data_IF_275990490096
#
_entry.id   IF_275990490096
#
_cell.length_a   1.000
_cell.length_b   1.000
_cell.length_c   1.000
_cell.angle_alpha   90.00
_cell.angle_beta   90.00
_cell.angle_gamma   90.00
#
_symmetry.space_group_name_H-M   'P 1'
#
loop_
_entity.id
_entity.type
_entity.pdbx_description
1 polymer ?
#
# COMPACT_ATOMS: atom_id res chain seq x y z
N UNK A 1 35.80 -6.78 42.20
CA UNK A 1 35.78 -7.33 41.28
C UNK A 1 34.30 -7.57 40.97
N UNK A 2 33.75 -6.88 40.18
CA UNK A 2 32.10 -6.39 39.61
C UNK A 2 31.46 -6.51 38.79
N UNK A 3 30.44 -7.78 38.42
CA UNK A 3 30.28 -8.87 36.95
C UNK A 3 29.63 -7.90 36.46
N UNK A 4 30.17 -7.57 34.97
CA UNK A 4 29.45 -6.32 34.34
C UNK A 4 29.12 -7.72 33.25
N UNK A 5 28.31 -8.69 33.53
CA UNK A 5 28.29 -9.05 32.06
C UNK A 5 26.44 -9.60 32.25
N UNK A 6 25.70 -8.90 32.72
CA UNK A 6 24.13 -9.02 32.37
C UNK A 6 23.18 -8.08 31.41
N UNK A 7 24.20 -7.01 30.39
CA UNK A 7 23.34 -6.13 29.93
C UNK A 7 23.50 -6.64 28.54
N UNK A 8 23.75 -7.41 27.95
CA UNK A 8 24.29 -8.03 26.81
C UNK A 8 23.54 -8.90 25.49
N UNK A 9 22.23 -9.65 26.88
CA UNK A 9 21.16 -10.11 26.08
C UNK A 9 19.83 -9.53 25.88
N UNK A 10 19.51 -8.17 26.37
CA UNK A 10 18.39 -7.50 26.17
C UNK A 10 18.07 -6.87 25.35
N UNK A 11 18.80 -6.74 24.13
CA UNK A 11 18.32 -5.61 22.71
C UNK A 11 18.18 -6.48 21.15
N UNK A 12 18.03 -7.96 21.27
CA UNK A 12 17.17 -8.41 20.37
C UNK A 12 16.32 -9.08 19.94
N UNK A 13 15.26 -8.64 21.19
CA UNK A 13 13.87 -8.37 21.37
C UNK A 13 13.41 -7.17 21.18
N UNK A 14 13.90 -6.24 20.60
CA UNK A 14 12.67 -5.22 20.18
C UNK A 14 11.60 -5.34 20.01
N UNK A 15 10.18 -5.02 20.58
CA UNK A 15 9.20 -5.06 21.07
C UNK A 15 8.17 -4.96 19.71
N UNK A 16 7.75 -5.85 18.88
CA UNK A 16 7.01 -5.48 18.03
C UNK A 16 6.08 -4.46 18.26
N UNK A 17 6.28 -3.53 17.40
CA UNK A 17 5.40 -2.47 17.53
C UNK A 17 3.95 -2.69 17.54
N UNK A 18 3.13 -2.00 18.00
CA UNK A 18 1.77 -2.53 18.65
C UNK A 18 0.87 -1.73 17.43
N UNK A 19 1.40 -0.90 16.39
CA UNK A 19 0.77 -0.49 15.71
C UNK A 19 0.00 -1.28 14.50
N UNK A 20 -1.02 -1.12 14.45
CA UNK A 20 -1.99 -1.54 13.08
C UNK A 20 -2.40 -0.87 12.31
N UNK A 21 -1.57 -0.72 10.84
CA UNK A 21 -2.07 -0.26 9.39
C UNK A 21 -3.24 -0.55 9.00
N UNK A 22 -3.75 1.03 8.46
CA UNK A 22 -4.99 0.81 7.69
C UNK A 22 -4.64 1.19 6.48
N UNK A 23 -5.58 1.22 5.62
CA UNK A 23 -6.19 1.71 4.02
C UNK A 23 -6.67 3.39 4.71
N UNK A 24 -6.13 4.03 3.83
CA UNK A 24 -6.80 5.48 3.43
C UNK A 24 -6.33 5.82 2.11
N UNK A 25 -7.87 5.99 1.92
CA UNK A 25 -8.10 6.28 0.19
C UNK A 25 -9.11 7.32 0.24
N UNK A 26 -8.01 8.06 -0.94
CA UNK A 26 -8.99 9.45 -1.48
C UNK A 26 -9.66 9.07 -3.20
N UNK A 27 -10.49 9.49 -2.92
CA UNK A 27 -11.82 9.16 -4.29
C UNK A 27 -11.49 10.60 -4.78
N UNK A 28 -11.16 11.29 -5.93
CA UNK A 28 -11.49 12.19 -6.70
C UNK A 28 -13.09 12.18 -7.63
N UNK A 29 -13.52 13.17 -7.46
CA UNK A 29 -15.17 12.98 -8.38
C UNK A 29 -14.85 14.63 -9.05
N UNK A 30 -16.21 13.92 -9.92
CA UNK A 30 -16.92 15.31 -10.60
C UNK A 30 -17.39 16.69 -9.98
N UNK A 31 -17.77 17.71 -10.35
CA UNK A 31 -18.42 18.84 -9.20
C UNK A 31 -19.65 18.03 -8.95
N UNK A 32 -20.05 18.05 -7.23
CA UNK A 32 -21.39 17.70 -6.86
C UNK A 32 -21.52 16.15 -6.42
N UNK A 33 -20.07 15.44 -7.23
CA UNK A 33 -20.14 13.65 -6.82
C UNK A 33 -20.18 12.99 -5.02
N UNK A 34 -20.08 14.03 -4.47
CA UNK A 34 -19.56 13.72 -3.12
C UNK A 34 -20.94 12.90 -2.56
N UNK A 35 -21.95 13.34 -2.72
CA UNK A 35 -22.80 12.33 -2.61
C UNK A 35 -23.38 10.94 -2.95
N UNK A 36 -23.24 11.11 -3.90
CA UNK A 36 -23.45 9.84 -4.82
C UNK A 36 -22.43 9.10 -4.19
N UNK A 37 -21.16 9.69 -4.36
CA UNK A 37 -19.59 8.62 -4.33
C UNK A 37 -19.89 8.30 -2.90
N UNK A 38 -20.54 9.00 -1.63
CA UNK A 38 -20.73 8.37 -0.43
C UNK A 38 -22.15 7.36 -0.45
N UNK A 39 -22.51 7.57 -0.92
CA UNK A 39 -23.61 6.69 -1.01
C UNK A 39 -23.51 5.27 -1.80
N UNK A 40 -22.40 4.99 -2.95
CA UNK A 40 -22.07 4.17 -3.02
C UNK A 40 -21.13 3.65 -2.55
N UNK A 41 -20.44 4.12 -1.63
CA UNK A 41 -19.27 3.83 -0.50
C UNK A 41 -19.55 3.25 0.74
N UNK A 42 -21.23 3.53 1.23
CA UNK A 42 -21.77 3.68 2.10
C UNK A 42 -22.60 1.79 1.80
N UNK A 43 -22.97 1.91 0.76
CA UNK A 43 -23.50 0.48 -0.09
C UNK A 43 -22.43 -0.44 -0.03
N UNK A 44 -21.58 -0.20 -0.66
CA UNK A 44 -20.42 -1.06 -0.71
C UNK A 44 -19.69 -1.50 0.99
N UNK A 45 -19.86 -0.56 1.59
CA UNK A 45 -19.42 -0.78 3.04
C UNK A 45 -20.22 -1.87 4.08
N UNK A 46 -21.89 -1.46 3.42
CA UNK A 46 -23.05 -2.07 4.26
C UNK A 46 -22.73 -3.84 3.59
N UNK A 47 -22.15 -3.67 2.34
CA UNK A 47 -22.32 -5.42 1.49
C UNK A 47 -21.23 -5.96 1.41
N UNK A 48 -19.80 -6.19 1.61
CA UNK A 48 -18.49 -6.45 1.37
C UNK A 48 -17.73 -5.54 2.59
N UNK A 49 -17.38 -4.47 2.20
CA UNK A 49 -16.41 -3.62 2.82
C UNK A 49 -16.52 -3.65 4.67
N UNK A 50 -17.20 -4.22 5.21
CA UNK A 50 -17.59 -4.26 6.88
C UNK A 50 -16.59 -3.76 7.44
N UNK A 51 -16.62 -2.18 8.20
CA UNK A 51 -15.63 -1.82 9.35
C UNK A 51 -14.85 -0.95 8.50
N UNK A 52 -15.01 -0.77 7.52
CA UNK A 52 -14.62 0.55 6.46
C UNK A 52 -15.53 1.79 6.96
N UNK A 53 -14.93 2.81 6.78
CA UNK A 53 -15.66 4.29 7.04
C UNK A 53 -15.63 5.59 6.43
N UNK A 54 -16.38 6.70 5.99
CA UNK A 54 -16.18 7.37 5.03
C UNK A 54 -15.77 8.50 6.47
N UNK A 55 -14.69 9.19 5.81
CA UNK A 55 -13.99 10.24 6.71
C UNK A 55 -14.65 11.88 6.35
N UNK A 56 -15.83 12.03 6.89
CA UNK A 56 -16.60 13.76 7.23
C UNK A 56 -15.51 14.57 7.01
N UNK A 57 -14.93 14.49 8.25
CA UNK A 57 -13.73 15.71 8.41
C UNK A 57 -12.73 16.30 7.11
N UNK A 58 -12.02 15.10 6.39
CA UNK A 58 -11.60 15.58 5.05
C UNK A 58 -12.13 15.10 3.80
N UNK A 59 -13.42 14.73 3.67
CA UNK A 59 -13.50 14.94 2.47
C UNK A 59 -14.80 16.26 2.36
N UNK A 60 -15.09 16.51 0.93
CA UNK A 60 -15.63 17.82 0.50
C UNK A 60 -15.87 17.90 -0.60
N UNK A 61 -17.18 18.42 -0.94
CA UNK A 61 -17.69 19.00 -2.34
C UNK A 61 -17.17 19.86 -3.27
N UNK A 62 -15.97 19.71 -3.40
CA UNK A 62 -15.00 21.10 -3.69
C UNK A 62 -13.73 20.62 -4.14
N UNK A 63 -12.87 21.43 -5.01
CA UNK A 63 -11.81 21.05 -5.95
C UNK A 63 -10.74 21.48 -4.22
N UNK A 64 -9.80 20.52 -4.31
CA UNK A 64 -8.73 20.44 -3.40
C UNK A 64 -7.32 20.90 -4.05
N UNK A 65 -6.93 22.29 -3.96
CA UNK A 65 -5.65 22.59 -4.51
C UNK A 65 -4.29 21.53 -4.42
N UNK A 66 -4.07 21.00 -3.45
CA UNK A 66 -3.49 19.81 -3.09
C UNK A 66 -3.37 18.67 -3.97
N UNK A 67 -4.46 17.89 -4.40
CA UNK A 67 -4.57 17.01 -4.98
C UNK A 67 -3.69 17.08 -6.67
N UNK A 68 -3.44 17.86 -7.75
CA UNK A 68 -2.66 17.31 -8.46
C UNK A 68 -0.97 17.39 -8.15
N UNK A 69 -0.47 17.96 -7.28
CA UNK A 69 0.67 17.73 -7.13
C UNK A 69 0.46 16.43 -5.93
N UNK A 70 -0.26 16.11 -5.61
CA UNK A 70 -0.29 15.07 -4.77
C UNK A 70 -0.42 13.71 -5.22
N UNK A 71 -1.52 13.93 -6.35
CA UNK A 71 -1.40 12.77 -7.38
C UNK A 71 -0.08 12.29 -8.39
N UNK A 72 0.35 13.39 -8.95
CA UNK A 72 1.13 13.61 -9.46
C UNK A 72 2.60 13.24 -8.81
N UNK A 73 3.33 13.24 -7.74
CA UNK A 73 4.34 12.70 -7.03
C UNK A 73 4.02 11.06 -6.33
N UNK A 74 2.57 10.47 -6.76
CA UNK A 74 1.89 9.30 -5.97
C UNK A 74 1.42 7.94 -7.96
N UNK A 75 1.60 8.58 -8.62
CA UNK A 75 1.48 8.59 -9.81
C UNK A 75 2.42 7.01 -10.05
N UNK A 76 1.51 5.55 -10.42
CA UNK A 76 2.41 4.31 -10.92
C UNK A 76 3.30 4.78 -11.58
N UNK A 77 4.58 4.29 -11.95
CA UNK A 77 5.72 4.96 -13.03
C UNK A 77 5.98 2.94 -13.03
N UNK A 78 5.60 2.05 -12.48
CA UNK A 78 6.47 0.85 -12.50
C UNK A 78 5.61 0.08 -13.71
N UNK A 79 4.76 0.10 -14.00
CA UNK A 79 3.59 -0.44 -15.14
C UNK A 79 3.26 0.50 -16.51
N UNK A 80 4.08 0.30 -17.59
CA UNK A 80 3.74 1.06 -18.79
C UNK A 80 2.31 1.70 -18.89
N UNK A 81 1.85 2.60 -19.14
CA UNK A 81 0.52 3.22 -19.60
C UNK A 81 -0.06 3.19 -17.97
N UNK A 82 0.10 2.46 -16.69
CA UNK A 82 -0.77 2.82 -15.44
C UNK A 82 -1.08 3.78 -15.10
N UNK A 83 -0.33 5.07 -15.49
CA UNK A 83 -0.98 6.91 -15.37
C UNK A 83 -0.53 7.41 -16.68
N UNK A 84 -1.68 8.19 -16.97
CA UNK A 84 -1.65 8.60 -18.45
C UNK A 84 -1.84 10.34 -17.94
N UNK A 85 -1.61 10.76 -18.94
CA UNK A 85 -2.26 12.32 -18.92
C UNK A 85 -3.55 12.24 -19.05
N UNK A 86 -4.52 11.44 -19.27
CA UNK A 86 -5.93 11.67 -19.36
C UNK A 86 -6.27 11.59 -17.62
N UNK A 87 -5.67 10.84 -16.77
CA UNK A 87 -5.76 10.51 -15.31
C UNK A 87 -5.23 11.38 -14.67
N UNK A 88 -3.72 12.22 -15.25
CA UNK A 88 -3.74 13.78 -14.61
C UNK A 88 -4.43 15.12 -14.91
N UNK A 89 -5.32 14.87 -16.13
CA UNK A 89 -6.71 16.07 -16.49
C UNK A 89 -7.46 15.97 -15.34
N UNK A 90 -7.99 14.58 -15.35
CA UNK A 90 -9.01 14.09 -14.47
C UNK A 90 -8.76 14.67 -12.74
N UNK A 91 -7.75 14.25 -12.79
CA UNK A 91 -6.87 14.54 -11.10
C UNK A 91 -6.98 16.34 -11.04
N UNK A 92 -6.70 17.23 -12.33
CA UNK A 92 -6.84 18.47 -12.43
C UNK A 92 -8.16 18.96 -12.55
N UNK A 93 -9.13 18.74 -12.91
CA UNK A 93 -10.44 18.74 -13.03
C UNK A 93 -11.46 18.29 -12.38
N UNK A 94 -10.68 18.21 -11.03
CA UNK A 94 -11.65 17.26 -9.86
C UNK A 94 -12.76 18.65 -9.24
N UNK A 95 -13.48 17.91 -8.99
CA UNK A 95 -14.61 19.08 -7.98
C UNK A 95 -15.41 18.55 -6.93
N UNK A 96 -14.92 17.38 -5.81
CA UNK A 96 -14.84 16.61 -4.50
C UNK A 96 -13.77 15.59 -4.64
N UNK A 97 -13.61 15.11 -3.28
CA UNK A 97 -12.74 14.93 -2.84
C UNK A 97 -13.77 13.93 -1.73
N UNK A 98 -13.37 12.36 -2.27
CA UNK A 98 -14.10 11.68 -0.67
C UNK A 98 -12.94 10.85 -0.20
N UNK A 99 -12.83 10.62 1.12
CA UNK A 99 -12.12 10.12 1.93
C UNK A 99 -12.50 8.26 2.44
N UNK A 100 -12.06 7.53 2.08
CA UNK A 100 -12.36 6.28 2.98
C UNK A 100 -11.70 5.27 4.10
N UNK A 101 -11.75 4.88 5.09
CA UNK A 101 -10.75 4.58 6.08
C UNK A 101 -11.14 2.81 6.10
N UNK A 102 -10.12 2.03 6.14
CA UNK A 102 -10.19 0.65 6.53
C UNK A 102 -10.19 0.26 7.59
N UNK A 103 -10.84 -0.14 8.97
CA UNK A 103 -10.46 -0.84 9.65
C UNK A 103 -8.71 -0.74 10.16
N UNK A 104 -8.20 -0.89 11.59
CA UNK A 104 -7.33 -1.10 11.60
C UNK A 104 -7.39 -2.56 11.62
N UNK A 105 -5.68 -3.40 11.29
CA UNK A 105 -5.74 -4.66 10.51
C UNK A 105 -4.73 -4.92 11.47
N UNK A 106 -4.08 -6.28 11.60
CA UNK A 106 -3.32 -7.09 11.87
C UNK A 106 -2.38 -7.60 10.26
N UNK A 107 -1.42 -8.21 10.86
CA UNK A 107 -1.18 -8.91 9.25
C UNK A 107 -1.45 -10.09 8.92
N UNK A 108 -2.16 -10.98 9.87
CA UNK A 108 -3.35 -11.86 9.37
C UNK A 108 -4.84 -11.82 8.67
N UNK A 109 -4.98 -10.31 8.70
CA UNK A 109 -6.35 -9.38 7.83
C UNK A 109 -5.59 -8.92 6.95
N UNK A 110 -4.84 -8.16 6.63
CA UNK A 110 -4.23 -7.38 6.03
C UNK A 110 -4.71 -7.43 4.68
N UNK A 111 -4.37 -8.58 4.20
CA UNK A 111 -4.62 -9.41 2.90
C UNK A 111 -6.42 -9.28 2.50
N UNK A 112 -7.36 -9.79 3.75
CA UNK A 112 -8.52 -9.84 2.76
C UNK A 112 -9.22 -8.56 3.08
N UNK A 113 -8.43 -7.56 3.45
CA UNK A 113 -9.11 -5.91 4.15
C UNK A 113 -8.94 -5.27 2.93
N UNK A 114 -7.34 -5.51 2.27
CA UNK A 114 -6.64 -4.85 0.99
C UNK A 114 -8.12 -5.31 0.25
N UNK A 115 -8.43 -6.67 -0.38
CA UNK A 115 -9.46 -7.33 -1.43
C UNK A 115 -10.49 -6.36 -1.02
N UNK A 116 -11.08 -6.39 -0.12
CA UNK A 116 -12.62 -5.11 0.29
C UNK A 116 -11.92 -3.86 -0.17
N UNK A 117 -11.17 -3.28 0.17
CA UNK A 117 -10.54 -2.06 -0.78
C UNK A 117 -10.29 -2.21 -1.57
N UNK A 118 -9.67 -3.00 -2.66
CA UNK A 118 -9.47 -2.87 -4.05
C UNK A 118 -11.41 -3.28 -4.17
N UNK A 119 -12.03 -3.70 -3.84
CA UNK A 119 -13.52 -4.06 -4.65
C UNK A 119 -13.73 -2.61 -4.00
N UNK A 120 -14.34 -2.06 -2.96
CA UNK A 120 -14.47 -0.47 -2.71
C UNK A 120 -13.94 0.29 -3.79
N UNK A 121 -12.80 0.03 -4.39
CA UNK A 121 -12.18 1.26 -5.15
C UNK A 121 -13.15 0.83 -6.81
N UNK A 122 -13.31 -0.19 -7.07
CA UNK A 122 -13.50 -0.82 -8.36
C UNK A 122 -15.50 -0.13 -8.54
N UNK A 123 -16.51 -0.46 -7.02
CA UNK A 123 -17.46 0.01 -7.13
C UNK A 123 -17.39 1.68 -7.06
N UNK A 124 -16.57 2.34 -6.61
CA UNK A 124 -16.21 3.63 -6.14
C UNK A 124 -15.93 4.03 -8.05
N UNK A 125 -15.27 3.70 -9.02
CA UNK A 125 -14.65 4.20 -9.53
C UNK A 125 -16.05 3.62 -10.55
N UNK A 126 -16.69 2.92 -10.94
CA UNK A 126 -18.31 2.69 -11.28
C UNK A 126 -19.09 3.56 -10.99
N UNK A 127 -19.42 4.29 -9.96
CA UNK A 127 -19.56 5.26 -9.08
C UNK A 127 -19.48 6.62 -9.33
N UNK A 128 -18.54 6.44 -10.45
CA UNK A 128 -17.97 8.23 -11.40
C UNK A 128 -17.00 8.20 -10.40
N UNK A 129 -16.33 8.27 -9.67
CA UNK A 129 -15.19 8.40 -9.42
C UNK A 129 -14.12 8.36 -10.27
N UNK A 130 -13.35 9.56 -10.60
CA UNK A 130 -12.46 10.34 -11.61
C UNK A 130 -10.98 9.83 -11.50
N UNK A 131 -10.41 9.75 -10.06
CA UNK A 131 -9.20 9.11 -9.87
C UNK A 131 -9.29 8.86 -8.39
N UNK A 132 -8.49 8.06 -7.79
CA UNK A 132 -7.93 6.66 -6.85
C UNK A 132 -6.69 7.04 -6.02
N UNK A 133 -6.30 7.14 -4.88
CA UNK A 133 -5.17 7.14 -4.38
C UNK A 133 -5.25 6.04 -3.04
N UNK A 134 -4.08 5.43 -2.81
CA UNK A 134 -3.92 4.97 -1.69
C UNK A 134 -2.56 5.61 -0.83
N UNK A 135 -3.06 6.64 -0.12
CA UNK A 135 -2.56 7.41 0.84
C UNK A 135 -1.32 6.92 1.96
N UNK A 136 -1.74 6.00 2.13
CA UNK A 136 -1.27 5.07 3.31
C UNK A 136 0.34 4.46 2.69
N UNK A 137 0.73 4.24 1.59
CA UNK A 137 1.50 4.39 0.71
C UNK A 137 1.95 5.10 -0.24
N UNK A 138 0.85 6.35 -0.48
CA UNK A 138 1.30 7.22 -1.42
C UNK A 138 1.32 6.53 -3.23
N UNK A 139 0.40 5.73 -3.71
CA UNK A 139 0.60 4.96 -4.57
C UNK A 139 -1.02 5.66 -5.35
N UNK A 140 -0.92 6.34 -6.87
CA UNK A 140 -1.82 6.50 -7.72
C UNK A 140 -1.63 5.97 -8.83
N UNK A 141 -2.93 4.66 -9.12
CA UNK A 141 -2.88 4.05 -10.53
C UNK A 141 -3.76 4.90 -11.27
N UNK A 142 -3.50 5.16 -12.53
CA UNK A 142 -5.08 5.35 -13.34
C UNK A 142 -6.29 4.41 -13.30
N UNK A 143 -7.46 4.80 -13.84
CA UNK A 143 -8.62 3.95 -13.32
C UNK A 143 -8.51 2.53 -14.59
N UNK A 144 -8.08 2.72 -15.64
CA UNK A 144 -7.90 1.05 -16.12
C UNK A 144 -7.13 0.32 -14.88
N UNK A 145 -5.62 1.02 -14.68
CA UNK A 145 -4.74 -0.27 -13.86
C UNK A 145 -5.87 -0.77 -12.29
N UNK A 146 -6.54 0.21 -11.83
CA UNK A 146 -7.42 0.02 -10.56
C UNK A 146 -8.27 -1.18 -10.84
N UNK A 147 -8.74 -0.58 -11.96
CA UNK A 147 -9.85 -1.80 -12.23
C UNK A 147 -9.14 -3.45 -12.78
N UNK A 148 -8.23 -3.29 -13.66
CA UNK A 148 -7.25 -4.45 -13.84
C UNK A 148 -7.37 -5.10 -12.46
N UNK A 149 -6.83 -4.32 -11.24
CA UNK A 149 -6.15 -4.90 -10.13
C UNK A 149 -7.10 -5.67 -9.10
N UNK A 150 -8.03 -5.06 -9.31
CA UNK A 150 -9.66 -5.05 -8.48
C UNK A 150 -9.97 -6.62 -8.80
N UNK A 151 -10.08 -6.61 -10.57
CA UNK A 151 -10.56 -7.86 -10.90
C UNK A 151 -9.91 -9.25 -11.05
N UNK A 152 -8.49 -8.91 -10.42
CA UNK A 152 -7.39 -10.04 -10.25
C UNK A 152 -7.35 -10.17 -8.93
N UNK A 153 -7.65 -9.28 -7.80
CA UNK A 153 -8.23 -9.58 -6.24
C UNK A 153 -9.76 -10.48 -6.64
N UNK A 154 -10.30 -10.10 -7.49
CA UNK A 154 -11.90 -10.62 -7.38
C UNK A 154 -11.22 -12.06 -7.88
N UNK A 155 -11.12 -12.19 -8.68
CA UNK A 155 -10.43 -13.64 -9.64
C UNK A 155 -10.41 -14.47 -8.30
N UNK A 156 -8.85 -14.20 -7.88
CA UNK A 156 -8.00 -14.59 -6.97
C UNK A 156 -9.19 -15.56 -5.98
N UNK A 157 -10.30 -14.33 -5.34
CA UNK A 157 -11.19 -14.86 -4.25
C UNK A 157 -12.15 -16.11 -4.87
N UNK A 158 -12.33 -15.47 -5.89
CA UNK A 158 -13.13 -16.96 -6.49
C UNK A 158 -12.24 -18.25 -6.53
N UNK A 159 -11.20 -18.30 -7.23
CA UNK A 159 -10.43 -19.57 -7.12
C UNK A 159 -9.54 -19.92 -5.47
N UNK A 160 -10.00 -19.50 -4.82
CA UNK A 160 -9.12 -19.05 -3.39
C UNK A 160 -7.96 -19.52 -3.86
N UNK A 161 -7.02 -18.72 -4.42
CA UNK A 161 -5.83 -18.41 -5.08
C UNK A 161 -4.98 -17.42 -3.62
N UNK A 162 -4.64 -17.74 -2.51
CA UNK A 162 -3.83 -16.82 -1.44
C UNK A 162 -2.78 -15.83 -1.93
N UNK A 163 -2.05 -16.12 -2.45
CA UNK A 163 -1.08 -16.05 -3.50
C UNK A 163 -1.02 -15.30 -4.55
N UNK A 164 -1.91 -15.22 -5.75
CA UNK A 164 -2.65 -14.37 -6.07
C UNK A 164 -3.33 -13.07 -5.62
N UNK A 165 -4.27 -13.78 -4.59
CA UNK A 165 -4.43 -12.44 -3.91
C UNK A 165 -3.94 -11.43 -2.91
N UNK A 166 -2.45 -11.96 -2.14
CA UNK A 166 -1.86 -11.68 -1.49
C UNK A 166 -0.77 -10.25 -3.00
N UNK A 167 -0.98 -11.02 -3.88
CA UNK A 167 0.15 -10.61 -4.65
C UNK A 167 -0.17 -9.08 -5.60
N UNK A 168 -1.93 -9.48 -6.20
CA UNK A 168 -2.60 -7.94 -6.51
C UNK A 168 -3.29 -7.25 -5.40
N UNK A 169 -3.18 -7.49 -4.21
CA UNK A 169 -3.55 -6.99 -2.48
C UNK A 169 -2.21 -5.96 -2.76
N UNK A 170 -1.05 -6.67 -2.79
CA UNK A 170 0.65 -5.61 -2.48
C UNK A 170 0.45 -4.82 -4.10
N UNK A 171 -0.06 -5.64 -4.75
CA UNK A 171 0.48 -4.69 -6.50
C UNK A 171 -0.08 -3.13 -6.30
N UNK A 172 -1.34 -2.98 -5.55
CA UNK A 172 -2.10 -2.14 -5.72
C UNK A 172 -1.88 -1.35 -4.51
N UNK A 173 -1.30 -1.43 -3.23
CA UNK A 173 -1.17 -0.22 -2.47
C UNK A 173 -0.18 -0.03 -2.29
N UNK A 174 0.94 -0.68 -2.60
CA UNK A 174 2.47 -0.68 -2.26
C UNK A 174 3.14 0.11 -3.05
N UNK A 175 3.56 1.13 -3.28
CA UNK A 175 5.01 2.19 -3.76
C UNK A 175 6.21 1.26 -3.69
N UNK A 176 6.53 1.37 -5.18
CA UNK A 176 7.88 0.67 -5.50
C UNK A 176 8.26 1.24 -6.85
N UNK A 177 9.97 1.93 -7.27
CA UNK A 177 10.98 2.03 -6.53
C UNK A 177 11.09 3.20 -5.92
N UNK A 178 10.93 3.52 -4.61
CA UNK A 178 11.22 4.61 -3.91
C UNK A 178 12.89 4.92 -3.47
N UNK A 179 13.55 5.81 -4.55
CA UNK A 179 14.90 6.56 -4.10
C UNK A 179 14.95 6.93 -2.95
N UNK A 180 15.53 5.69 -2.04
CA UNK A 180 16.55 6.70 -0.50
C UNK A 180 17.69 7.04 -1.23
N UNK A 181 18.18 7.45 -0.12
CA UNK A 181 20.14 7.94 -0.08
C UNK A 181 20.51 6.78 -0.64
N UNK A 182 20.91 5.56 0.32
CA UNK A 182 21.34 4.26 0.32
C UNK A 182 20.41 3.12 -0.39
N UNK A 183 19.61 3.10 -0.31
CA UNK A 183 18.05 2.17 -1.08
C UNK A 183 17.69 2.58 -2.05
N UNK A 184 17.26 1.71 -2.79
CA UNK A 184 15.73 1.77 -3.57
C UNK A 184 14.58 0.70 -2.62
N UNK A 185 13.76 1.60 -2.35
CA UNK A 185 13.04 1.06 -1.47
C UNK A 185 11.55 0.68 -1.82
N UNK A 186 11.03 0.08 -0.98
CA UNK A 186 9.71 -0.11 -0.89
C UNK A 186 8.90 0.50 0.10
N UNK A 187 7.24 0.65 -0.30
CA UNK A 187 6.99 1.40 0.97
C UNK A 187 5.49 0.93 0.68
N UNK A 188 4.51 0.70 1.94
CA UNK A 188 3.07 -0.09 2.14
C UNK A 188 2.77 -1.79 1.79
N UNK A 189 4.06 -2.32 2.07
CA UNK A 189 3.75 -3.97 2.71
C UNK A 189 3.56 -4.18 3.66
N UNK A 190 3.35 -3.33 4.53
CA UNK A 190 2.68 -3.45 5.91
C UNK A 190 0.80 -3.62 5.40
N UNK A 191 0.52 -2.95 4.30
CA UNK A 191 -0.82 -3.00 3.87
C UNK A 191 -1.46 -4.30 3.63
N UNK A 192 -0.18 -5.73 3.58
CA UNK A 192 -0.78 -6.92 3.02
C UNK A 192 -0.01 -7.74 4.42
N UNK A 193 0.81 -7.28 5.08
CA UNK A 193 0.82 -8.12 6.32
C UNK A 193 2.37 -8.34 6.23
N UNK A 194 3.40 -7.79 5.25
CA UNK A 194 4.56 -8.02 4.87
C UNK A 194 5.61 -6.79 5.22
N UNK A 195 6.97 -7.33 5.98
CA UNK A 195 7.74 -6.60 6.13
C UNK A 195 8.32 -5.83 4.44
N UNK A 196 8.54 -4.15 4.38
CA UNK A 196 8.95 -3.60 3.45
C UNK A 196 10.75 -4.35 2.87
N UNK A 197 11.05 -4.52 1.65
CA UNK A 197 11.75 -4.49 0.96
C UNK A 197 12.46 -4.00 0.51
N UNK A 198 14.07 -3.44 1.09
CA UNK A 198 15.17 -2.52 0.48
C UNK A 198 16.37 -2.72 0.01
N UNK A 199 16.36 -2.47 -1.23
CA UNK A 199 17.90 -2.94 -2.20
C UNK A 199 19.35 -2.05 -1.97
N UNK A 200 20.36 -2.66 -1.58
CA UNK A 200 21.42 -1.29 -2.20
C UNK A 200 21.56 -0.79 -3.86
N UNK A 201 21.51 0.55 -3.72
CA UNK A 201 21.18 1.07 -4.76
C UNK A 201 22.52 0.56 -5.92
N UNK A 202 23.68 0.21 -5.53
CA UNK A 202 24.69 0.33 -6.24
C UNK A 202 24.93 -1.68 -6.85
N UNK A 203 23.54 -2.23 -6.49
CA UNK A 203 23.31 -3.56 -6.86
C UNK A 203 22.69 -4.26 -8.24
N UNK A 204 21.67 -2.94 -8.33
CA UNK A 204 20.73 -3.26 -9.56
C UNK A 204 20.80 -2.20 -10.10
N UNK A 205 19.85 -1.59 -11.70
CA UNK A 205 19.36 -0.70 -11.71
C UNK A 205 17.93 -0.81 -11.63
N UNK A 206 17.08 0.62 -11.71
CA UNK A 206 15.96 1.32 -11.16
C UNK A 206 14.79 -0.40 -11.44
N UNK A 207 14.46 -0.63 -12.77
CA UNK A 207 14.00 -1.49 -13.03
C UNK A 207 13.55 -3.31 -12.39
N UNK A 208 15.21 -3.15 -12.23
CA UNK A 208 15.41 -4.69 -11.86
C UNK A 208 15.17 -4.79 -10.43
N UNK A 209 15.51 -3.50 -9.83
CA UNK A 209 14.93 -2.89 -8.79
C UNK A 209 13.76 -3.53 -8.20
N UNK A 210 12.63 -3.45 -8.76
CA UNK A 210 11.19 -3.03 -8.81
C UNK A 210 11.03 -4.87 -8.55
N UNK A 211 11.61 -5.44 -10.11
CA UNK A 211 11.42 -7.06 -9.98
C UNK A 211 12.16 -7.90 -9.29
N UNK A 212 13.30 -7.12 -8.53
CA UNK A 212 13.40 -8.27 -7.47
C UNK A 212 12.43 -7.87 -5.81
N UNK A 213 12.50 -6.68 -5.75
CA UNK A 213 11.44 -5.97 -4.78
C UNK A 213 10.41 -7.17 -4.90
N UNK A 214 9.45 -7.24 -5.87
CA UNK A 214 8.01 -7.86 -6.26
C UNK A 214 8.90 -9.35 -5.91
N UNK A 215 10.14 -9.84 -6.34
CA UNK A 215 10.26 -11.60 -6.13
C UNK A 215 10.51 -11.39 -4.94
N UNK A 216 11.14 -10.80 -4.15
CA UNK A 216 11.29 -11.20 -2.73
C UNK A 216 10.01 -11.20 -1.46
N UNK A 217 9.06 -10.17 -1.87
CA UNK A 217 7.89 -10.15 -1.17
C UNK A 217 6.76 -11.51 -1.60
N UNK A 218 7.09 -11.75 -2.90
CA UNK A 218 6.73 -13.06 -3.32
C UNK A 218 6.75 -14.35 -2.78
N UNK A 219 8.39 -14.65 -2.80
CA UNK A 219 8.74 -15.08 -1.92
C UNK A 219 8.57 -15.34 -0.34
N UNK A 220 8.70 -14.41 0.14
CA UNK A 220 8.18 -14.05 1.45
C UNK A 220 6.61 -15.07 1.59
N UNK A 221 5.59 -14.55 0.85
CA UNK A 221 4.22 -14.60 0.80
C UNK A 221 4.50 -16.68 0.50
N UNK A 222 5.28 -17.20 -0.32
CA UNK A 222 5.16 -18.43 -0.51
C UNK A 222 6.07 -19.27 0.17
N UNK A 223 7.41 -19.05 0.85
CA UNK A 223 8.30 -19.81 1.78
C UNK A 223 8.22 -19.21 2.76
N UNK A 224 7.83 -18.38 3.40
CA UNK A 224 7.94 -17.53 4.62
C UNK A 224 9.23 -17.06 4.59
N UNK A 225 9.23 -15.83 5.66
CA UNK A 225 10.10 -14.86 5.75
C UNK A 225 11.47 -15.23 6.37
N UNK A 226 11.62 -16.31 7.18
CA UNK A 226 12.82 -17.11 8.15
C UNK A 226 13.55 -17.81 6.68
N UNK A 227 13.22 -18.12 5.90
CA UNK A 227 13.47 -19.20 4.37
C UNK A 227 13.76 -17.57 3.72
N UNK A 228 13.36 -17.02 2.79
CA UNK A 228 14.06 -15.66 2.10
C UNK A 228 15.57 -14.89 2.91
N UNK A 229 14.95 -14.66 4.59
CA UNK A 229 15.58 -13.75 4.83
C UNK A 229 17.55 -15.49 4.66
N UNK A 230 17.35 -16.00 5.17
CA UNK A 230 18.50 -17.35 5.08
C UNK A 230 19.00 -17.82 3.38
N UNK A 231 18.10 -17.83 2.49
CA UNK A 231 18.61 -18.14 1.09
C UNK A 231 18.75 -16.98 0.61
N UNK A 232 18.44 -15.89 0.74
CA UNK A 232 18.87 -14.30 -0.02
C UNK A 232 20.15 -13.54 1.24
N UNK A 233 20.27 -14.17 2.12
CA UNK A 233 21.57 -13.40 3.17
C UNK A 233 20.76 -12.24 3.48
N UNK A 234 19.40 -12.18 3.35
CA UNK A 234 19.07 -10.74 3.64
C UNK A 234 19.00 -10.57 5.66
N UNK A 235 18.99 -9.60 5.70
CA UNK A 235 19.11 -8.85 7.09
C UNK A 235 17.27 -8.37 7.33
N UNK A 236 16.65 -8.69 8.47
CA UNK A 236 15.42 -7.88 9.50
C UNK A 236 15.65 -7.04 10.12
N UNK A 237 15.48 -5.91 10.16
CA UNK A 237 15.64 -4.36 10.59
C UNK A 237 13.94 -4.01 11.32
N UNK A 238 13.98 -3.58 12.67
CA UNK A 238 12.51 -2.79 12.50
C UNK A 238 12.83 -0.97 12.88
N UNK A 239 14.44 -0.28 12.42
CA UNK A 239 14.42 0.85 12.09
C UNK A 239 13.83 1.76 10.99
N UNK A 240 12.73 2.35 11.61
CA UNK A 240 12.35 2.89 10.43
C UNK A 240 12.43 4.54 10.41
N UNK A 241 12.35 5.02 9.51
CA UNK A 241 12.59 6.36 9.10
C UNK A 241 11.02 7.39 9.13
N UNK A 242 9.87 6.60 9.08
CA UNK A 242 9.02 7.19 9.50
C UNK A 242 8.33 6.98 11.07
N UNK A 243 7.81 7.84 11.45
CA UNK A 243 7.16 7.88 12.95
C UNK A 243 6.18 6.96 13.27
N UNK A 244 6.26 5.93 13.84
CA UNK A 244 4.64 5.49 14.23
C UNK A 244 3.16 5.56 14.19
N UNK A 245 3.37 7.09 14.17
CA UNK A 245 1.71 7.48 13.49
C UNK A 245 1.94 7.48 11.90
N UNK A 246 2.91 7.67 11.22
CA UNK A 246 2.35 8.28 10.21
C UNK A 246 1.69 6.40 9.65
N UNK A 247 0.92 6.72 8.60
CA UNK A 247 0.60 5.77 7.82
C UNK A 247 1.37 4.90 6.99
N UNK A 248 2.39 5.09 6.60
CA UNK A 248 3.74 4.69 6.05
C UNK A 248 4.73 3.63 7.03
N UNK A 249 4.40 3.95 8.41
CA UNK A 249 5.49 2.93 8.83
C UNK A 249 4.81 1.50 8.72
N UNK A 250 5.94 1.18 8.74
CA UNK A 250 5.93 -0.74 8.94
C UNK A 250 5.81 -1.43 9.90
N UNK A 251 5.52 -1.94 10.68
CA UNK A 251 5.36 -2.71 12.04
C UNK A 251 6.35 -3.81 12.13
N UNK A 252 6.30 -4.42 10.65
CA UNK A 252 6.69 -6.07 10.36
C UNK A 252 8.16 -5.83 9.71
N UNK A 253 8.63 -4.76 9.89
CA UNK A 253 9.81 -4.21 9.81
C UNK A 253 10.34 -4.01 7.90
N UNK A 254 11.37 -4.18 7.98
CA UNK A 254 12.21 -4.25 6.74
C UNK A 254 13.62 -4.84 6.59
N UNK A 255 13.68 -5.83 5.14
CA UNK A 255 14.18 -6.68 4.77
C UNK A 255 15.44 -6.42 3.67
N UNK A 256 16.41 -5.67 4.37
CA UNK A 256 17.90 -5.32 3.48
C UNK A 256 18.60 -6.17 2.94
N UNK A 257 18.67 -5.75 1.49
CA UNK A 257 19.13 -6.82 1.08
C UNK A 257 20.51 -6.07 0.51
N UNK A 258 21.28 -6.17 1.35
CA UNK A 258 23.35 -5.61 1.13
C UNK A 258 24.08 -5.85 0.84
N UNK A 259 24.18 -7.30 0.92
CA UNK A 259 24.99 -8.12 0.70
C UNK A 259 25.55 -9.03 -0.61
N UNK A 260 26.87 -8.98 -0.99
CA UNK A 260 26.50 -9.71 -2.58
C UNK A 260 26.82 -11.15 -2.30
#
# INVERSE_FOLDING_TARGET
>A
MVDARSDGARSEAQARSEVKPRHVLCFLGEEHALPRLCDAASAAISDFATGFSIDRTHSQDQPDARMSRSFSVCGDRVVPGAWTSADEDAVANHGSVLYVLSPPMMAETAVIVSAAALLLVDALISAGAMAVKGESAGVAHGLARWRQLAADAAQALRSHDDFLLRRAARLSFAKRPLLGETFIESVGFHLVGLPEVYLAKDLVSDREAVALIDAVADDIALLGLDVVLRDRKARLSFASTYAEDDFKFNPYGIVHLDQR
#
